data_IF_269550060538
#
_entry.id   IF_269550060538
#
_cell.length_a   1.000
_cell.length_b   1.000
_cell.length_c   1.000
_cell.angle_alpha   90.00
_cell.angle_beta   90.00
_cell.angle_gamma   90.00
#
_symmetry.space_group_name_H-M   'P 1'
#
loop_
_entity.id
_entity.type
_entity.pdbx_description
1 polymer ?
#
# COMPACT_ATOMS: atom_id res chain seq x y z
N UNK A 1 26.95 -4.66 -4.90
CA UNK A 1 27.59 -3.27 -5.49
C UNK A 1 26.37 -3.19 -5.80
N UNK A 2 25.15 -2.18 -5.67
CA UNK A 2 24.16 -1.33 -5.98
C UNK A 2 24.36 -0.90 -7.52
N UNK A 3 23.61 -1.48 -8.17
CA UNK A 3 23.49 -0.50 -9.94
C UNK A 3 23.59 0.91 -9.62
N UNK A 4 24.50 1.34 -10.67
CA UNK A 4 25.10 2.77 -10.87
C UNK A 4 23.68 3.57 -11.46
N UNK A 5 23.42 4.64 -11.33
CA UNK A 5 22.02 5.35 -11.68
C UNK A 5 22.03 5.03 -13.62
N UNK A 6 21.14 4.22 -14.07
CA UNK A 6 20.68 3.95 -15.44
C UNK A 6 19.53 4.71 -16.11
N UNK A 7 18.47 5.34 -14.88
CA UNK A 7 17.45 6.11 -15.61
C UNK A 7 17.49 7.29 -14.70
N UNK A 8 17.32 8.21 -15.22
CA UNK A 8 16.58 9.48 -14.20
C UNK A 8 15.74 10.32 -14.76
N UNK A 9 14.78 10.85 -13.77
CA UNK A 9 13.35 10.91 -13.75
C UNK A 9 13.24 12.31 -12.85
N UNK A 10 12.05 13.06 -12.96
CA UNK A 10 11.51 14.27 -11.83
C UNK A 10 11.33 13.70 -10.33
N UNK A 11 10.85 12.45 -10.36
CA UNK A 11 10.98 11.58 -8.80
C UNK A 11 12.12 12.14 -8.48
N UNK A 12 13.52 11.24 -9.06
CA UNK A 12 14.82 11.38 -8.71
C UNK A 12 15.54 12.57 -8.10
N UNK A 13 15.15 13.50 -8.77
CA UNK A 13 15.34 14.97 -8.44
C UNK A 13 14.85 15.19 -7.43
N UNK A 14 13.19 15.08 -7.29
CA UNK A 14 12.26 15.82 -6.48
C UNK A 14 12.79 15.35 -4.51
N UNK A 15 12.92 13.50 -4.76
CA UNK A 15 13.36 13.32 -3.83
C UNK A 15 14.55 13.50 -3.07
N UNK A 16 15.68 12.51 -3.91
CA UNK A 16 17.02 12.60 -3.88
C UNK A 16 17.26 10.88 -3.76
N UNK A 17 16.79 10.36 -4.50
CA UNK A 17 16.99 8.64 -4.50
C UNK A 17 17.02 8.37 -5.48
N UNK A 18 18.55 7.29 -6.49
CA UNK A 18 18.91 7.27 -7.51
C UNK A 18 17.81 6.39 -8.74
N UNK A 19 16.74 5.75 -8.11
CA UNK A 19 16.35 4.80 -9.02
C UNK A 19 14.83 5.14 -8.69
N UNK A 20 14.35 5.53 -10.07
CA UNK A 20 12.87 5.97 -9.93
C UNK A 20 11.69 4.93 -9.53
N UNK A 21 11.98 4.24 -8.33
CA UNK A 21 11.23 2.87 -7.87
C UNK A 21 10.67 3.40 -6.19
N UNK A 22 9.29 3.20 -5.93
CA UNK A 22 8.84 3.29 -4.67
C UNK A 22 7.97 2.04 -3.91
N UNK A 23 8.51 1.54 -2.74
CA UNK A 23 8.20 0.73 -1.77
C UNK A 23 7.02 1.24 -1.47
N UNK A 24 5.89 0.94 -1.34
CA UNK A 24 4.61 1.36 -1.37
C UNK A 24 4.34 1.86 0.15
N UNK A 25 3.66 2.16 0.86
CA UNK A 25 3.20 2.46 2.54
C UNK A 25 1.82 1.33 2.68
N UNK A 26 2.70 0.13 3.38
CA UNK A 26 1.78 -1.19 3.42
C UNK A 26 1.76 -1.96 4.85
N UNK A 27 0.61 -0.88 5.61
CA UNK A 27 0.35 -1.36 6.90
C UNK A 27 0.91 -2.90 7.27
N UNK A 28 1.42 -3.19 8.66
CA UNK A 28 2.11 -3.89 8.95
C UNK A 28 2.76 -5.09 8.17
N UNK A 29 3.46 -4.49 7.16
CA UNK A 29 4.66 -5.03 5.97
C UNK A 29 5.51 -4.02 6.12
N UNK A 30 5.19 -2.67 5.95
CA UNK A 30 6.52 -1.47 5.63
C UNK A 30 6.99 -1.08 6.65
N UNK A 31 7.74 -1.83 7.84
CA UNK A 31 8.56 -1.67 9.03
C UNK A 31 9.95 -0.88 8.60
N UNK A 32 10.92 -0.93 9.67
CA UNK A 32 11.45 -0.35 9.06
C UNK A 32 13.18 -1.27 8.76
N UNK A 33 13.06 -2.44 8.62
CA UNK A 33 13.85 -2.86 7.73
C UNK A 33 13.27 -3.16 6.54
N UNK A 34 11.97 -3.08 5.58
CA UNK A 34 11.91 -3.03 4.36
C UNK A 34 12.24 -1.62 3.90
N UNK A 35 11.93 -0.97 4.99
CA UNK A 35 12.47 0.69 4.40
C UNK A 35 13.57 0.61 4.05
N UNK A 36 14.83 0.92 5.40
CA UNK A 36 15.79 1.01 4.87
C UNK A 36 16.56 0.00 3.88
N UNK A 37 16.06 -1.27 3.73
CA UNK A 37 17.19 -2.04 2.45
C UNK A 37 16.35 -1.81 1.04
N UNK A 38 15.10 -0.83 1.19
CA UNK A 38 14.63 -0.12 0.18
C UNK A 38 15.53 1.19 -0.16
N UNK A 39 15.91 2.06 0.74
CA UNK A 39 16.39 3.17 0.70
C UNK A 39 17.91 3.02 0.32
N UNK A 40 18.74 1.86 0.66
CA UNK A 40 19.99 1.22 0.54
C UNK A 40 20.34 1.30 -0.70
N UNK A 41 19.35 0.56 -1.15
CA UNK A 41 19.05 0.33 -2.40
C UNK A 41 19.29 1.17 -3.44
N UNK A 42 18.46 2.39 -2.83
CA UNK A 42 18.26 3.80 -4.01
C UNK A 42 17.33 4.00 -4.49
N UNK A 43 16.15 3.33 -3.75
CA UNK A 43 14.77 3.44 -4.40
C UNK A 43 14.24 4.20 -3.17
N UNK A 44 12.73 4.83 -3.13
CA UNK A 44 12.01 5.23 -2.18
C UNK A 44 11.85 4.53 -1.50
N UNK A 45 12.22 4.27 0.03
CA UNK A 45 11.10 3.47 1.15
C UNK A 45 10.10 4.35 1.64
N UNK A 46 9.07 3.72 1.51
CA UNK A 46 7.70 4.24 2.61
C UNK A 46 7.56 3.92 3.83
N UNK A 47 7.88 3.74 5.25
CA UNK A 47 7.04 3.88 6.19
C UNK A 47 6.18 3.79 6.65
N UNK A 48 4.72 2.97 6.66
CA UNK A 48 3.46 2.58 7.07
C UNK A 48 3.07 3.03 8.54
N UNK A 49 2.78 3.93 8.87
CA UNK A 49 2.21 4.75 10.10
C UNK A 49 0.89 4.33 10.39
N UNK A 50 0.18 4.00 9.65
CA UNK A 50 -1.31 3.62 9.87
C UNK A 50 -1.42 3.05 11.23
N UNK A 51 -0.95 2.33 11.59
CA UNK A 51 -1.33 1.35 12.27
C UNK A 51 -0.06 1.33 13.77
N UNK A 52 0.23 2.75 14.14
CA UNK A 52 1.42 3.18 15.01
C UNK A 52 0.59 3.98 15.55
N UNK A 53 0.76 3.81 17.13
CA UNK A 53 0.88 5.37 17.82
C UNK A 53 1.52 6.14 17.63
N UNK A 54 2.03 7.33 18.32
CA UNK A 54 2.53 9.04 17.85
C UNK A 54 3.99 8.13 18.18
N UNK A 55 3.96 7.78 19.75
CA UNK A 55 5.34 6.95 19.96
C UNK A 55 5.67 5.58 19.45
N UNK A 56 5.29 4.99 19.03
CA UNK A 56 5.47 3.86 17.88
C UNK A 56 6.13 4.13 16.70
N UNK A 57 5.57 5.46 16.07
CA UNK A 57 5.89 6.06 14.54
C UNK A 57 7.02 6.49 15.22
N UNK A 58 7.73 7.37 16.04
CA UNK A 58 8.42 8.26 16.36
C UNK A 58 10.08 6.79 16.52
N UNK A 59 9.96 5.76 16.99
CA UNK A 59 10.40 4.70 17.63
C UNK A 59 10.66 4.30 15.91
N UNK A 60 9.96 4.13 15.44
CA UNK A 60 10.07 3.47 13.83
C UNK A 60 11.09 4.69 12.42
N UNK A 61 10.53 5.68 12.76
CA UNK A 61 11.67 6.81 11.90
C UNK A 61 12.85 6.53 12.76
N UNK A 62 13.10 6.63 14.27
CA UNK A 62 14.46 6.43 14.79
C UNK A 62 15.06 5.42 14.00
N UNK A 63 14.08 3.89 14.16
CA UNK A 63 14.70 2.89 13.53
C UNK A 63 14.96 2.72 12.30
N UNK A 64 14.26 3.23 10.82
CA UNK A 64 14.79 3.58 9.59
C UNK A 64 15.85 4.54 9.65
N UNK A 65 16.50 5.61 10.29
CA UNK A 65 17.48 6.99 10.47
C UNK A 65 18.65 5.79 11.03
N UNK A 66 18.28 4.81 11.91
CA UNK A 66 19.95 3.92 12.27
C UNK A 66 20.22 2.94 10.57
N UNK A 67 19.28 2.72 10.24
CA UNK A 67 19.59 1.59 8.88
C UNK A 67 20.16 2.29 7.91
N UNK A 68 19.74 3.22 7.33
CA UNK A 68 20.22 3.89 6.20
C UNK A 68 20.40 5.76 6.46
N UNK A 69 21.47 6.21 5.76
CA UNK A 69 21.45 7.84 5.58
C UNK A 69 20.42 8.39 4.50
N UNK A 70 20.20 7.23 3.51
CA UNK A 70 19.50 7.46 2.64
C UNK A 70 17.72 8.15 2.70
N UNK A 71 17.02 9.10 1.82
CA UNK A 71 16.19 9.63 2.00
C UNK A 71 15.00 8.44 2.03
N UNK A 72 13.95 8.39 2.63
CA UNK A 72 13.08 7.72 3.11
C UNK A 72 11.34 8.70 3.15
N UNK A 73 10.69 7.90 3.43
CA UNK A 73 8.69 8.68 2.88
C UNK A 73 8.11 8.19 4.76
N UNK A 74 7.25 8.57 5.15
CA UNK A 74 6.09 7.95 5.80
C UNK A 74 4.58 8.25 5.00
N UNK A 75 3.71 6.91 5.26
CA UNK A 75 2.98 6.79 4.96
C UNK A 75 1.59 7.39 6.31
N UNK A 76 1.12 8.76 5.91
CA UNK A 76 -0.01 8.63 6.58
C UNK A 76 -1.53 8.38 6.31
N UNK A 77 -2.66 8.41 7.47
CA UNK A 77 -3.63 8.73 7.03
C UNK A 77 -4.41 9.90 6.73
N UNK A 78 -5.00 10.25 5.88
CA UNK A 78 -5.30 12.00 6.08
C UNK A 78 -6.34 11.89 6.68
N UNK A 79 -7.35 10.72 7.13
CA UNK A 79 -8.69 11.42 8.30
C UNK A 79 -8.32 10.75 9.56
N UNK A 80 -6.94 11.09 9.79
CA UNK A 80 -6.69 10.68 11.18
C UNK A 80 -6.79 11.82 12.34
N UNK A 81 -7.46 11.65 13.28
CA UNK A 81 -7.89 12.92 13.86
C UNK A 81 -5.99 13.68 14.52
N UNK A 82 -5.01 12.70 14.78
CA UNK A 82 -4.01 13.00 14.88
C UNK A 82 -2.50 13.12 13.88
N UNK A 83 -3.41 13.17 12.83
CA UNK A 83 -2.38 14.13 11.43
C UNK A 83 -1.75 14.95 11.57
N UNK A 84 -1.95 15.99 12.17
CA UNK A 84 -1.34 17.27 12.45
C UNK A 84 -0.38 16.52 13.25
N UNK A 85 -0.19 16.00 14.51
CA UNK A 85 0.72 15.58 15.17
C UNK A 85 1.47 14.98 14.22
N UNK A 86 1.35 13.66 13.38
CA UNK A 86 2.47 13.27 12.57
C UNK A 86 2.92 14.18 11.46
N UNK A 87 2.76 14.77 11.57
CA UNK A 87 3.07 15.93 10.36
C UNK A 87 4.43 16.92 11.28
N UNK A 88 4.11 16.97 12.93
CA UNK A 88 4.93 17.54 13.43
C UNK A 88 5.85 16.64 13.49
N UNK A 89 6.25 15.21 14.15
CA UNK A 89 7.12 14.33 13.85
C UNK A 89 7.75 13.90 12.40
N UNK A 90 7.20 14.02 11.42
CA UNK A 90 8.13 13.98 10.36
C UNK A 90 9.06 15.24 10.17
N UNK A 91 8.63 16.41 10.96
CA UNK A 91 9.00 17.67 10.20
C UNK A 91 9.86 17.60 11.24
N UNK A 92 9.92 17.36 12.91
CA UNK A 92 10.87 17.28 13.46
C UNK A 92 12.38 16.04 13.28
N UNK A 93 11.94 15.12 12.36
CA UNK A 93 12.43 13.88 12.71
C UNK A 93 13.28 14.33 11.06
N UNK A 94 13.22 14.89 10.29
CA UNK A 94 13.98 15.42 8.84
C UNK A 94 13.72 14.47 8.21
N UNK A 95 11.83 13.89 8.05
CA UNK A 95 11.36 12.86 7.35
C UNK A 95 11.01 13.25 5.07
N UNK A 96 12.01 13.00 4.50
CA UNK A 96 11.81 13.23 3.14
C UNK A 96 10.64 13.32 2.63
N UNK A 97 9.64 12.38 2.59
CA UNK A 97 8.51 12.36 1.85
C UNK A 97 7.34 12.24 3.09
N UNK A 98 6.39 12.81 3.28
CA UNK A 98 5.01 12.50 3.54
C UNK A 98 3.97 11.81 2.52
N UNK A 99 3.70 10.78 2.65
CA UNK A 99 2.66 10.12 1.70
C UNK A 99 1.39 9.86 2.39
N UNK A 100 0.19 10.24 1.86
CA UNK A 100 -0.61 10.60 2.50
C UNK A 100 -1.93 8.97 1.74
N UNK A 101 -2.72 8.18 2.61
CA UNK A 101 -3.61 7.42 1.79
C UNK A 101 -4.81 8.79 2.08
N UNK A 102 -5.61 8.55 0.77
CA UNK A 102 -6.32 9.68 0.55
C UNK A 102 -5.86 11.36 0.68
N UNK A 103 -6.75 12.43 0.04
CA UNK A 103 -6.15 13.64 -0.15
C UNK A 103 -6.16 14.16 1.58
N UNK A 104 -4.83 14.66 1.58
CA UNK A 104 -4.97 14.82 3.00
C UNK A 104 -5.52 16.97 2.85
N UNK A 105 -5.98 17.64 4.15
CA UNK A 105 -6.11 19.17 4.66
C UNK A 105 -5.52 19.97 3.73
N UNK A 106 -5.50 20.90 2.87
CA UNK A 106 -4.63 21.79 2.27
C UNK A 106 -3.54 22.21 2.98
N UNK A 107 -4.06 22.74 4.62
CA UNK A 107 -3.27 23.06 5.85
C UNK A 107 -2.32 22.49 5.78
N UNK A 108 -2.36 20.76 5.96
CA UNK A 108 -1.02 19.90 6.33
C UNK A 108 -0.29 19.83 4.98
N UNK A 109 -0.51 19.98 3.88
CA UNK A 109 -0.03 20.48 2.45
C UNK A 109 0.83 21.28 2.93
N UNK A 110 0.25 22.69 3.07
CA UNK A 110 1.34 24.07 3.22
C UNK A 110 2.41 23.80 4.04
N UNK A 111 1.62 23.30 5.54
CA UNK A 111 2.83 23.31 7.11
C UNK A 111 4.07 22.18 6.03
N UNK A 112 3.84 20.92 5.83
CA UNK A 112 4.56 19.86 4.92
C UNK A 112 6.00 20.52 4.25
N UNK A 113 5.24 21.42 3.31
CA UNK A 113 6.00 22.00 2.69
C UNK A 113 7.04 23.46 2.81
N UNK A 114 6.65 24.31 3.53
CA UNK A 114 7.23 25.12 4.51
C UNK A 114 8.67 24.46 5.06
N UNK A 115 8.50 23.32 5.22
CA UNK A 115 9.56 22.96 6.16
C UNK A 115 10.55 21.73 5.06
N UNK A 116 9.92 21.88 3.42
CA UNK A 116 10.74 20.69 2.82
C UNK A 116 10.57 20.00 2.71
N UNK A 117 9.26 19.58 2.83
CA UNK A 117 9.03 17.86 2.64
C UNK A 117 7.72 17.20 1.56
N UNK A 118 8.34 16.52 0.95
CA UNK A 118 7.47 16.57 -0.46
C UNK A 118 6.43 15.88 -0.47
N UNK A 119 5.28 16.33 -0.56
CA UNK A 119 4.18 15.28 -0.43
C UNK A 119 3.68 15.16 -1.40
N UNK A 120 3.30 13.70 -1.30
CA UNK A 120 2.97 12.72 -2.34
C UNK A 120 1.73 11.74 -1.51
N UNK A 121 0.62 12.36 -2.21
CA UNK A 121 -0.68 11.66 -1.76
C UNK A 121 -0.82 10.84 -2.90
N UNK A 122 -1.77 9.76 -2.68
CA UNK A 122 -2.21 8.19 -3.12
C UNK A 122 -3.73 9.00 -3.56
N UNK A 123 -4.13 8.83 -5.01
CA UNK A 123 -4.88 8.63 -5.46
C UNK A 123 -5.20 7.94 -6.93
N UNK A 124 -6.74 7.51 -6.92
CA UNK A 124 -7.53 6.37 -7.69
C UNK A 124 -8.73 7.24 -9.05
N UNK A 125 -8.17 8.80 -9.01
CA UNK A 125 -9.16 9.68 -10.33
C UNK A 125 -8.28 10.59 -10.51
N UNK A 126 -8.36 11.09 -11.85
CA UNK A 126 -7.73 12.30 -12.79
C UNK A 126 -8.29 13.51 -11.08
N UNK A 127 -9.53 13.96 -11.83
CA UNK A 127 -10.44 14.75 -10.46
C UNK A 127 -9.42 14.88 -8.55
N UNK A 128 -9.03 13.99 -8.45
CA UNK A 128 -8.27 13.85 -7.05
C UNK A 128 -7.06 14.35 -7.24
N UNK A 129 -6.42 13.84 -8.56
CA UNK A 129 -4.81 14.76 -8.88
C UNK A 129 -5.44 15.75 -8.54
N UNK A 130 -5.80 16.31 -9.38
CA UNK A 130 -6.19 17.71 -9.93
C UNK A 130 -6.29 18.58 -8.65
N UNK A 131 -7.26 17.85 -7.71
CA UNK A 131 -7.23 19.00 -6.51
C UNK A 131 -6.16 18.88 -5.49
N UNK A 132 -5.41 17.50 -5.48
CA UNK A 132 -4.45 17.86 -4.56
C UNK A 132 -2.52 18.64 -5.16
N UNK A 133 -3.16 18.99 -6.43
CA UNK A 133 -1.97 19.47 -7.56
C UNK A 133 -2.30 20.75 -6.90
N UNK A 134 -3.64 21.74 -7.16
CA UNK A 134 -4.51 22.54 -7.01
C UNK A 134 -3.79 22.90 -5.77
N UNK A 135 -3.94 22.10 -4.71
CA UNK A 135 -3.39 22.20 -3.12
C UNK A 135 -1.69 22.98 -2.95
N UNK A 136 -1.09 22.19 -4.05
CA UNK A 136 0.16 22.57 -3.85
C UNK A 136 1.16 20.93 -3.53
N UNK A 137 0.31 19.90 -3.98
CA UNK A 137 1.11 18.49 -3.75
C UNK A 137 2.17 18.43 -4.64
N UNK A 138 3.35 17.97 -4.22
CA UNK A 138 4.93 18.05 -4.94
C UNK A 138 5.16 16.69 -6.24
N UNK A 139 4.23 15.99 -5.74
CA UNK A 139 3.83 14.68 -6.81
C UNK A 139 2.68 13.82 -6.24
N UNK A 140 2.03 12.75 -7.37
CA UNK A 140 0.92 11.82 -6.59
C UNK A 140 1.19 10.93 -7.52
N UNK A 141 1.09 9.93 -6.09
CA UNK A 141 1.10 8.57 -6.45
C UNK A 141 -0.28 7.57 -7.10
N UNK A 142 -0.61 7.26 -8.27
CA UNK A 142 -1.40 6.63 -8.66
C UNK A 142 -1.54 5.63 -8.62
N UNK A 143 -2.95 4.78 -8.09
CA UNK A 143 -3.27 3.20 -8.16
C UNK A 143 -4.37 2.83 -9.25
N UNK A 144 -4.04 1.86 -10.14
CA UNK A 144 -5.12 0.68 -10.46
C UNK A 144 -5.47 0.24 -9.55
N UNK A 145 -6.82 -0.46 -10.56
CA UNK A 145 -7.46 -1.40 -10.19
C UNK A 145 -7.19 -2.96 -9.51
N UNK A 146 -5.87 -3.64 -10.32
CA UNK A 146 -4.90 -4.31 -9.99
C UNK A 146 -4.33 -4.30 -8.86
N UNK A 147 -3.61 -3.32 -8.52
CA UNK A 147 -3.14 -3.15 -7.10
C UNK A 147 -3.59 -3.99 -5.93
N UNK A 148 -3.00 -3.97 -4.54
CA UNK A 148 -3.49 -4.96 -3.81
C UNK A 148 -4.37 -4.20 -2.37
N UNK A 149 -5.00 -3.94 -1.49
CA UNK A 149 -5.29 -3.16 -0.55
C UNK A 149 -6.88 -2.50 -1.54
N UNK A 150 -6.47 -0.97 -0.46
CA UNK A 150 -7.70 -0.47 -1.00
C UNK A 150 -7.90 -0.12 -2.27
N UNK A 151 -8.53 -0.18 -3.38
CA UNK A 151 -8.43 0.48 -5.28
C UNK A 151 -9.30 0.36 -5.31
N UNK A 152 -9.09 1.09 -6.65
CA UNK A 152 -10.49 1.70 -7.54
C UNK A 152 -10.82 0.15 -8.49
N UNK A 153 -11.76 0.18 -9.90
CA UNK A 153 -11.60 -0.61 -10.48
C UNK A 153 -11.81 -0.33 -11.69
N UNK A 154 -11.13 0.91 -11.60
CA UNK A 154 -10.22 1.37 -13.05
C UNK A 154 -8.63 0.52 -13.62
N UNK A 155 -8.65 -0.15 -14.10
CA UNK A 155 -7.24 -0.63 -14.48
C UNK A 155 -6.14 0.84 -14.70
N UNK A 156 -4.68 0.57 -14.19
CA UNK A 156 -3.61 1.05 -14.34
C UNK A 156 -3.76 1.89 -15.86
N UNK A 157 -3.63 0.90 -16.83
CA UNK A 157 -3.47 1.14 -18.52
C UNK A 157 -4.56 2.31 -18.94
N UNK A 158 -5.78 2.39 -17.85
CA UNK A 158 -6.73 3.48 -18.25
C UNK A 158 -6.65 4.81 -17.55
N UNK A 159 -6.31 4.48 -16.01
CA UNK A 159 -6.11 5.71 -15.00
C UNK A 159 -4.77 6.51 -15.36
N UNK A 160 -4.22 5.85 -15.29
CA UNK A 160 -2.23 6.44 -15.57
C UNK A 160 -2.37 7.59 -16.84
N UNK A 161 -2.67 7.09 -18.05
CA UNK A 161 -2.61 8.11 -18.90
C UNK A 161 -3.75 8.97 -18.70
N UNK A 162 -4.80 9.04 -18.11
CA UNK A 162 -6.12 9.92 -17.84
C UNK A 162 -5.54 10.84 -16.51
N UNK A 163 -4.75 10.57 -15.67
CA UNK A 163 -4.23 11.56 -14.43
C UNK A 163 -3.06 11.92 -15.17
N UNK A 164 -1.81 11.75 -15.94
CA UNK A 164 -0.96 12.10 -16.54
C UNK A 164 -1.32 13.96 -17.44
N UNK A 165 -2.51 13.35 -18.09
CA UNK A 165 -3.33 14.40 -18.86
C UNK A 165 -3.88 15.76 -17.72
N UNK A 166 -4.26 15.24 -16.90
CA UNK A 166 -5.02 15.96 -16.17
C UNK A 166 -3.94 17.03 -15.06
N UNK A 167 -2.71 16.22 -14.65
CA UNK A 167 -1.55 16.85 -13.77
C UNK A 167 -0.13 17.17 -14.59
N UNK A 168 0.37 18.50 -13.98
CA UNK A 168 1.99 18.43 -14.83
C UNK A 168 3.07 18.19 -13.40
N UNK A 169 2.53 18.00 -12.43
CA UNK A 169 3.33 17.41 -11.27
C UNK A 169 4.10 15.85 -11.70
N UNK A 170 4.94 15.38 -10.92
CA UNK A 170 5.61 14.11 -10.89
C UNK A 170 4.25 12.86 -10.70
N UNK A 171 4.04 12.26 -11.02
CA UNK A 171 3.08 10.82 -11.44
C UNK A 171 4.00 9.89 -11.36
N UNK A 172 3.49 9.36 -9.71
CA UNK A 172 3.89 7.54 -9.99
C UNK A 172 3.10 6.83 -9.97
N UNK A 173 3.13 5.70 -10.88
CA UNK A 173 2.46 4.89 -11.53
C UNK A 173 2.47 3.30 -10.27
N UNK A 174 1.19 2.99 -10.01
CA UNK A 174 0.99 2.06 -9.02
C UNK A 174 0.05 0.63 -9.50
N UNK A 175 0.13 -0.22 -9.06
CA UNK A 175 -0.88 -1.43 -9.06
C UNK A 175 -0.59 -2.18 -10.49
N UNK A 176 0.13 -3.36 -10.39
CA UNK A 176 0.01 -3.87 -11.66
C UNK A 176 1.54 -3.93 -11.76
N UNK A 177 2.51 -3.23 -11.39
CA UNK A 177 3.81 -3.01 -11.20
C UNK A 177 4.97 -3.88 -10.57
N UNK A 178 5.91 -4.63 -11.48
CA UNK A 178 6.69 -5.84 -10.66
C UNK A 178 7.57 -5.95 -11.14
N UNK A 179 8.46 -5.63 -12.10
CA UNK A 179 9.62 -5.85 -12.82
C UNK A 179 10.03 -4.69 -13.95
N UNK A 180 10.94 -4.52 -14.99
CA UNK A 180 12.01 -3.85 -15.47
C UNK A 180 10.72 -3.75 -17.05
N UNK A 181 10.28 -4.11 -17.13
CA UNK A 181 9.11 -4.02 -18.46
C UNK A 181 8.00 -3.10 -17.55
N UNK A 182 7.27 -3.43 -16.65
CA UNK A 182 6.64 -2.55 -15.84
C UNK A 182 6.93 -1.17 -15.64
N UNK A 183 8.59 -0.93 -15.50
CA UNK A 183 8.62 0.46 -15.28
C UNK A 183 9.01 0.97 -16.70
N UNK A 184 9.59 0.37 -17.54
CA UNK A 184 10.31 0.56 -18.83
C UNK A 184 8.93 1.49 -19.90
N UNK A 185 7.69 0.58 -19.11
CA UNK A 185 5.98 1.11 -19.51
C UNK A 185 5.26 1.68 -18.91
N UNK A 186 5.77 2.11 -17.44
CA UNK A 186 5.32 4.03 -16.82
C UNK A 186 5.67 5.01 -17.38
N UNK A 187 7.33 4.66 -17.64
CA UNK A 187 8.00 5.76 -18.08
C UNK A 187 7.38 6.27 -19.58
N UNK A 188 7.65 4.94 -20.63
CA UNK A 188 6.97 5.35 -22.02
C UNK A 188 5.04 6.19 -21.81
N UNK A 189 4.58 5.53 -20.98
CA UNK A 189 3.27 6.59 -20.29
C UNK A 189 3.51 8.03 -20.49
N UNK A 190 4.31 8.55 -19.82
CA UNK A 190 4.87 9.76 -18.68
C UNK A 190 5.05 9.65 -17.75
N UNK A 191 4.62 8.28 -17.11
CA UNK A 191 4.76 8.10 -15.43
C UNK A 191 6.58 8.70 -15.05
N UNK A 192 7.00 9.58 -13.83
CA UNK A 192 8.34 9.94 -13.51
C UNK A 192 8.75 8.53 -12.21
N UNK A 193 8.23 7.62 -12.13
CA UNK A 193 8.57 5.83 -11.82
C UNK A 193 7.72 4.70 -11.47
N UNK A 194 7.50 4.12 -10.62
CA UNK A 194 6.73 3.07 -10.36
C UNK A 194 6.48 3.02 -8.74
N UNK A 195 5.33 2.67 -8.22
CA UNK A 195 5.28 2.15 -7.08
C UNK A 195 4.91 0.62 -7.22
N UNK A 196 6.00 0.22 -6.20
CA UNK A 196 5.06 -1.60 -5.76
C UNK A 196 4.60 -2.20 -4.14
N UNK A 197 4.08 -2.57 -4.29
CA UNK A 197 3.54 -2.93 -2.50
C UNK A 197 3.57 -4.54 -2.89
N UNK A 198 3.02 -5.34 -3.54
CA UNK A 198 2.81 -6.89 -3.55
C UNK A 198 4.52 -7.39 -4.02
N UNK A 199 5.03 -7.08 -4.74
CA UNK A 199 6.71 -7.29 -4.86
C UNK A 199 7.85 -7.01 -3.74
N UNK A 200 7.33 -5.71 -3.14
CA UNK A 200 8.53 -5.70 -2.01
C UNK A 200 8.06 -6.22 -0.74
N UNK A 201 6.74 -6.57 -0.66
CA UNK A 201 6.26 -7.48 -0.01
C UNK A 201 7.06 -8.74 0.14
N UNK A 202 7.44 -9.46 -0.73
CA UNK A 202 7.76 -10.76 -1.04
C UNK A 202 9.51 -10.43 -1.69
N UNK A 203 10.00 -9.64 -0.65
CA UNK A 203 11.65 -9.64 -0.41
C UNK A 203 12.15 -10.18 1.10
N UNK A 204 13.50 -10.66 0.82
CA UNK A 204 14.18 -10.78 2.23
C UNK A 204 13.84 -9.83 3.45
N UNK A 205 14.35 -8.82 2.76
CA UNK A 205 13.84 -7.27 4.07
C UNK A 205 12.55 -7.29 4.64
N UNK A 206 11.39 -7.30 3.76
CA UNK A 206 10.28 -7.86 4.89
C UNK A 206 10.12 -9.09 5.85
N UNK A 207 9.67 -8.15 6.86
CA UNK A 207 9.44 -8.74 8.30
C UNK A 207 8.11 -10.15 8.22
N UNK A 208 7.52 -9.76 6.45
CA UNK A 208 6.48 -11.19 6.81
C UNK A 208 6.76 -12.34 7.35
N UNK A 209 6.15 -13.22 7.92
CA UNK A 209 7.30 -14.95 8.01
C UNK A 209 6.66 -15.36 6.21
N UNK A 210 7.95 -15.90 6.49
CA UNK A 210 8.15 -16.63 5.15
C UNK A 210 7.04 -17.68 4.78
N UNK A 211 6.85 -18.58 5.84
CA UNK A 211 5.55 -19.39 5.20
C UNK A 211 4.14 -18.42 4.72
N UNK A 212 4.06 -17.23 5.20
CA UNK A 212 2.76 -16.43 4.18
C UNK A 212 3.62 -16.00 3.20
N UNK A 213 4.89 -15.33 2.38
CA UNK A 213 5.10 -15.25 1.60
C UNK A 213 5.41 -16.61 0.50
N UNK A 214 6.00 -17.43 1.01
CA UNK A 214 4.97 -18.92 0.52
C UNK A 214 4.01 -19.01 -0.30
N UNK A 215 3.12 -18.39 0.99
CA UNK A 215 1.14 -18.96 0.47
C UNK A 215 1.22 -17.74 -0.60
N UNK A 216 1.67 -16.60 -0.50
CA UNK A 216 1.33 -15.46 -2.13
C UNK A 216 2.38 -16.05 -2.92
N UNK A 217 3.34 -16.68 -3.13
CA UNK A 217 3.55 -17.37 -4.34
C UNK A 217 3.16 -18.35 -5.06
N UNK A 218 2.11 -18.65 -4.13
CA UNK A 218 1.29 -20.29 -4.53
C UNK A 218 0.05 -19.95 -5.24
N UNK A 219 -0.09 -18.68 -5.50
CA UNK A 219 -1.45 -18.19 -5.92
C UNK A 219 -0.86 -18.15 -7.67
N UNK A 220 -2.07 -17.96 -8.88
CA UNK A 220 -1.68 -17.49 -9.94
C UNK A 220 -2.20 -15.90 -10.12
N UNK A 221 -2.30 -15.71 -10.93
CA UNK A 221 -3.24 -14.47 -11.48
C UNK A 221 -4.61 -14.13 -11.03
N UNK A 222 -5.33 -15.39 -11.07
CA UNK A 222 -6.48 -15.50 -10.55
C UNK A 222 -6.77 -15.37 -9.23
N UNK A 223 -5.53 -15.85 -8.39
CA UNK A 223 -5.97 -15.90 -7.28
C UNK A 223 -5.86 -14.54 -5.72
N UNK A 224 -6.42 -13.38 -6.71
CA UNK A 224 -6.75 -12.51 -5.93
C UNK A 224 -8.33 -12.48 -6.34
N UNK A 225 -9.27 -11.45 -4.94
CA UNK A 225 -10.50 -11.03 -5.41
C UNK A 225 -10.89 -9.38 -4.71
N UNK A 226 -11.62 -8.69 -5.41
CA UNK A 226 -12.09 -7.57 -4.55
C UNK A 226 -13.19 -7.68 -4.17
N UNK A 227 -13.23 -7.23 -2.64
CA UNK A 227 -14.71 -7.34 -1.95
C UNK A 227 -14.96 -6.38 -0.92
N UNK A 228 -15.77 -5.76 -0.52
CA UNK A 228 -16.09 -4.83 0.03
C UNK A 228 -17.13 -5.42 1.61
N UNK A 229 -16.76 -6.63 2.01
CA UNK A 229 -17.27 -7.30 2.75
C UNK A 229 -16.33 -7.36 4.18
N UNK A 230 -15.17 -6.47 4.00
CA UNK A 230 -14.27 -6.93 5.18
C UNK A 230 -14.27 -5.46 6.24
N UNK A 231 -14.56 -4.11 4.96
CA UNK A 231 -14.86 -3.13 6.00
C UNK A 231 -15.58 -1.70 5.40
N UNK A 232 -16.25 -2.69 4.03
CA UNK A 232 -17.05 -1.88 3.39
C UNK A 232 -16.78 -0.83 2.15
N UNK A 233 -15.46 -0.90 2.29
CA UNK A 233 -14.93 -0.49 0.72
C UNK A 233 -14.18 -1.65 -0.16
N UNK A 234 -14.03 -1.15 -1.88
CA UNK A 234 -13.38 -2.41 -2.43
C UNK A 234 -11.95 -2.63 -1.76
N UNK A 235 -11.91 -3.45 -1.49
CA UNK A 235 -10.49 -4.12 -1.02
C UNK A 235 -9.78 -5.52 -1.75
N UNK A 236 -8.53 -5.65 -2.30
CA UNK A 236 -8.15 -6.63 -3.01
C UNK A 236 -7.27 -7.52 -2.32
N UNK A 237 -7.20 -8.63 -2.17
CA UNK A 237 -6.64 -9.33 -1.37
C UNK A 237 -6.37 -10.95 -1.97
N UNK A 238 -5.51 -11.48 -1.78
CA UNK A 238 -5.68 -12.99 -1.86
C UNK A 238 -6.99 -13.72 -1.55
N UNK A 239 -7.20 -14.68 -2.72
CA UNK A 239 -8.75 -15.30 -2.72
C UNK A 239 -8.26 -16.49 -1.49
N UNK A 240 -8.23 -16.54 -0.22
CA UNK A 240 -7.94 -17.48 0.98
C UNK A 240 -9.56 -18.30 1.13
N UNK A 241 -9.50 -19.46 1.82
CA UNK A 241 -11.23 -20.22 2.35
C UNK A 241 -11.23 -18.99 2.78
N UNK A 242 -11.08 -18.00 3.85
CA UNK A 242 -11.18 -16.85 4.80
C UNK A 242 -12.42 -15.82 4.22
N UNK A 243 -11.64 -15.76 3.24
CA UNK A 243 -12.23 -14.80 2.07
C UNK A 243 -13.57 -15.24 1.47
N UNK A 244 -13.04 -16.58 1.00
CA UNK A 244 -14.48 -17.32 0.22
C UNK A 244 -15.53 -17.24 1.41
N UNK A 245 -15.15 -17.52 2.07
CA UNK A 245 -16.35 -17.82 3.14
C UNK A 245 -17.16 -16.47 3.64
N UNK A 246 -15.97 -15.74 4.02
CA UNK A 246 -16.60 -13.89 3.97
C UNK A 246 -17.84 -13.39 2.29
N UNK A 247 -17.45 -13.97 1.58
CA UNK A 247 -18.28 -13.45 0.18
C UNK A 247 -18.92 -14.57 -0.02
N UNK A 248 -19.60 -15.79 0.29
CA UNK A 248 -20.31 -16.39 -0.07
C UNK A 248 -21.70 -15.73 0.14
N UNK A 249 -22.58 -15.39 -0.35
CA UNK A 249 -24.21 -15.52 -0.34
C UNK A 249 -25.00 -16.31 0.24
N UNK A 250 -25.11 -17.72 0.21
CA UNK A 250 -25.95 -18.88 0.42
C UNK A 250 -25.97 -18.55 1.68
N UNK A 251 -27.46 -17.98 2.25
CA UNK A 251 -28.23 -18.13 3.47
C UNK A 251 -27.47 -19.48 4.61
N UNK A 252 -27.94 -20.35 3.39
CA UNK A 252 -27.77 -21.93 4.20
C UNK A 252 -26.47 -22.17 4.66
N UNK A 253 -25.02 -21.86 3.46
CA UNK A 253 -23.98 -22.14 3.50
C UNK A 253 -23.12 -21.23 4.62
N UNK A 254 -23.68 -19.95 4.84
CA UNK A 254 -23.62 -18.97 6.04
C UNK A 254 -23.44 -19.52 7.20
N UNK A 255 -24.47 -20.41 7.83
CA UNK A 255 -25.21 -20.65 9.05
C UNK A 255 -23.75 -21.36 9.52
N UNK A 256 -23.17 -22.18 9.13
CA UNK A 256 -22.22 -22.63 9.75
C UNK A 256 -20.84 -22.16 10.43
N UNK A 257 -20.29 -21.75 9.24
CA UNK A 257 -19.32 -20.52 9.79
C UNK A 257 -19.48 -19.49 10.21
N UNK A 258 -20.83 -18.84 10.08
CA UNK A 258 -21.13 -17.75 10.81
C UNK A 258 -21.50 -18.05 12.45
N UNK A 259 -21.85 -19.21 12.96
CA UNK A 259 -21.96 -19.87 14.26
C UNK A 259 -20.62 -20.05 14.71
N UNK A 260 -19.43 -20.48 14.13
CA UNK A 260 -18.35 -20.99 14.62
C UNK A 260 -17.29 -19.44 14.72
N UNK A 261 -17.50 -18.56 13.81
CA UNK A 261 -16.85 -16.97 14.08
C UNK A 261 -17.77 -16.19 15.03
N UNK A 262 -18.73 -16.59 15.37
CA UNK A 262 -19.80 -15.94 16.78
C UNK A 262 -19.03 -16.54 18.16
N UNK A 263 -18.79 -17.57 18.07
CA UNK A 263 -18.38 -18.40 18.79
C UNK A 263 -17.10 -18.15 18.96
N UNK A 264 -16.01 -17.82 18.02
CA UNK A 264 -14.70 -17.70 17.86
C UNK A 264 -14.64 -16.56 18.83
N UNK A 265 -14.96 -15.16 18.24
CA UNK A 265 -15.68 -13.55 18.13
C UNK A 265 -15.96 -13.25 20.00
N UNK A 266 -16.68 -14.31 20.82
CA UNK A 266 -17.33 -14.72 21.67
C UNK A 266 -16.09 -14.94 22.82
N UNK A 267 -15.70 -15.66 22.50
CA UNK A 267 -14.40 -16.32 23.28
C UNK A 267 -12.95 -15.12 22.72
N UNK A 268 -12.54 -14.14 22.34
CA UNK A 268 -11.92 -13.41 21.86
C UNK A 268 -12.21 -11.81 22.24
N UNK A 269 -13.78 -11.63 22.57
CA UNK A 269 -14.21 -10.10 23.15
C UNK A 269 -14.48 -10.21 24.98
N UNK A 270 -14.52 -11.63 24.99
CA UNK A 270 -14.83 -12.19 26.61
C UNK A 270 -16.65 -11.44 27.22
N UNK A 271 -17.45 -11.04 25.82
CA UNK A 271 -18.87 -10.99 25.74
C UNK A 271 -19.40 -11.97 26.17
N UNK A 272 -20.53 -12.08 26.87
CA UNK A 272 -21.90 -12.51 27.63
C UNK A 272 -22.92 -12.89 26.45
N UNK A 273 -23.44 -13.75 26.61
CA UNK A 273 -24.87 -14.02 25.06
C UNK A 273 -25.02 -13.22 25.69
N UNK A 274 -25.70 -12.56 26.29
CA UNK A 274 -26.38 -11.45 26.66
C UNK A 274 -26.17 -10.12 26.13
N UNK A 275 -24.94 -9.99 26.48
CA UNK A 275 -24.47 -8.47 25.68
C UNK A 275 -24.59 -8.80 24.13
N UNK A 276 -23.91 -9.72 23.57
CA UNK A 276 -24.13 -9.94 21.84
C UNK A 276 -25.44 -10.26 21.45
N UNK A 277 -26.78 -10.80 22.20
CA UNK A 277 -27.67 -10.19 21.99
C UNK A 277 -28.43 -9.09 21.94
N UNK A 278 -27.94 -8.23 22.64
CA UNK A 278 -28.29 -6.71 23.21
C UNK A 278 -27.94 -5.73 21.83
N UNK A 279 -26.73 -6.19 21.61
CA UNK A 279 -25.75 -5.53 20.15
C UNK A 279 -26.70 -6.24 18.69
N UNK A 280 -27.21 -7.38 18.89
CA UNK A 280 -27.93 -8.00 17.92
C UNK A 280 -29.22 -6.83 17.26
N UNK A 281 -29.83 -6.52 18.40
CA UNK A 281 -31.08 -5.87 18.21
C UNK A 281 -30.76 -4.46 18.53
N UNK A 282 -30.23 -3.46 18.67
CA UNK A 282 -29.37 -2.05 18.28
C UNK A 282 -29.23 -2.17 16.35
N UNK A 283 -28.56 -3.50 16.14
CA UNK A 283 -28.24 -3.33 14.20
C UNK A 283 -29.67 -3.09 13.56
N UNK A 284 -30.82 -3.23 13.77
CA UNK A 284 -32.09 -3.19 13.29
C UNK A 284 -32.11 -1.77 12.96
N UNK A 285 -32.21 -0.60 13.54
CA UNK A 285 -32.15 0.84 13.68
C UNK A 285 -31.21 1.73 13.47
N UNK A 286 -30.17 1.20 12.87
CA UNK A 286 -29.32 2.14 12.37
C UNK A 286 -28.94 2.80 10.78
N UNK A 287 -28.59 3.71 10.56
CA UNK A 287 -28.40 4.59 9.61
C UNK A 287 -27.47 3.36 8.77
N UNK A 288 -27.89 3.27 7.09
CA UNK A 288 -26.81 3.55 5.93
C UNK A 288 -25.91 2.06 6.05
N UNK A 289 -24.70 1.85 7.19
CA UNK A 289 -23.80 0.60 7.09
C UNK A 289 -24.34 0.00 8.41
N UNK A 290 -24.31 -1.42 8.23
CA UNK A 290 -25.06 -2.21 9.45
C UNK A 290 -23.81 -2.48 10.46
N UNK A 291 -23.86 -2.55 11.64
CA UNK A 291 -22.83 -2.49 12.65
C UNK A 291 -21.86 -3.55 12.37
N UNK A 292 -22.26 -4.94 11.96
CA UNK A 292 -21.08 -5.47 11.50
C UNK A 292 -20.36 -4.84 10.61
N UNK A 293 -20.59 -3.89 9.53
CA UNK A 293 -19.30 -3.44 8.62
C UNK A 293 -18.71 -2.59 9.43
N UNK A 294 -19.22 -1.80 10.71
CA UNK A 294 -18.44 -0.88 11.46
C UNK A 294 -17.61 -1.58 12.28
N UNK A 295 -18.40 -2.82 12.59
CA UNK A 295 -17.37 -3.68 13.60
C UNK A 295 -16.09 -4.76 12.59
N UNK A 296 -16.55 -5.38 11.70
CA UNK A 296 -15.84 -5.43 10.62
C UNK A 296 -14.17 -4.34 10.34
N UNK A 297 -14.68 -3.22 9.97
CA UNK A 297 -13.92 -2.04 9.78
C UNK A 297 -12.97 -1.92 10.15
N UNK A 298 -13.63 -1.80 12.02
CA UNK A 298 -12.76 -1.53 12.93
C UNK A 298 -11.82 -2.56 13.56
N UNK A 299 -11.95 -3.97 12.74
CA UNK A 299 -11.43 -4.95 12.69
C UNK A 299 -9.90 -5.33 11.67
N UNK A 300 -10.35 -5.00 11.01
CA UNK A 300 -9.37 -5.21 9.56
C UNK A 300 -7.75 -4.82 9.60
N UNK A 301 -7.51 -3.21 10.57
CA UNK A 301 -6.04 -3.83 10.93
C UNK A 301 -5.81 -5.10 11.55
N UNK A 302 -7.04 -5.92 12.47
CA UNK A 302 -6.27 -6.82 13.18
C UNK A 302 -6.20 -7.81 12.43
N UNK A 303 -7.18 -7.83 11.61
CA UNK A 303 -7.18 -9.21 10.52
C UNK A 303 -5.94 -9.16 9.41
N UNK A 304 -5.55 -7.97 9.21
CA UNK A 304 -4.55 -7.65 8.26
C UNK A 304 -2.58 -8.29 8.98
N UNK A 305 -3.14 -7.84 10.47
CA UNK A 305 -2.41 -7.75 11.55
C UNK A 305 -1.85 -9.80 11.72
N UNK A 306 -3.11 -10.47 11.64
CA UNK A 306 -3.07 -11.90 11.84
C UNK A 306 -2.61 -12.77 11.09
N UNK A 307 -2.54 -12.33 10.05
CA UNK A 307 -2.23 -12.91 8.50
C UNK A 307 -0.74 -12.17 8.10
N UNK A 308 -0.36 -11.19 8.47
CA UNK A 308 0.71 -10.48 8.00
C UNK A 308 2.02 -10.71 8.55
N UNK A 309 1.29 -10.38 10.06
CA UNK A 309 2.41 -10.33 11.67
C UNK A 309 2.39 -11.85 12.37
N UNK A 310 0.75 -12.85 12.59
CA UNK A 310 0.90 -13.56 13.30
C UNK A 310 0.81 -15.16 12.33
N UNK A 311 0.47 -15.09 11.21
CA UNK A 311 0.77 -16.12 10.24
C UNK A 311 -0.46 -16.94 10.37
N UNK A 312 -1.57 -16.09 11.30
CA UNK A 312 -2.88 -16.90 11.17
C UNK A 312 -3.58 -16.34 9.47
N UNK A 313 -3.36 -17.43 8.98
CA UNK A 313 -4.14 -16.96 7.36
C UNK A 313 -5.41 -17.56 7.38
N UNK A 314 -5.89 -18.36 8.53
CA UNK A 314 -7.14 -18.80 8.61
C UNK A 314 -8.15 -17.98 9.03
N UNK A 315 -7.60 -16.64 9.70
CA UNK A 315 -8.28 -15.72 10.42
C UNK A 315 -7.94 -14.49 10.16
N UNK A 316 -6.69 -14.18 9.12
CA UNK A 316 -6.24 -12.75 8.36
C UNK A 316 -6.72 -12.90 7.17
N UNK A 317 -6.86 -11.56 6.68
CA UNK A 317 -7.14 -10.35 5.75
C UNK A 317 -5.37 -10.73 4.92
N UNK A 318 -5.12 -11.26 3.74
CA UNK A 318 -3.85 -10.96 2.86
C UNK A 318 -4.08 -9.91 1.78
N UNK A 319 -3.71 -8.80 2.15
CA UNK A 319 -3.94 -7.99 0.73
C UNK A 319 -2.87 -8.09 -0.10
N UNK A 320 -2.97 -7.93 -1.32
CA UNK A 320 -2.26 -8.02 -2.39
C UNK A 320 -2.71 -7.96 -4.07
N UNK A 321 -1.98 -7.65 -4.84
CA UNK A 321 -2.48 -7.16 -6.08
C UNK A 321 -1.87 -8.52 -7.18
N UNK A 322 -2.32 -8.42 -8.60
CA UNK A 322 -2.76 -9.09 -8.96
C UNK A 322 -1.28 -9.70 -9.65
N UNK A 323 -0.80 -8.88 -9.63
CA UNK A 323 0.91 -9.50 -9.44
C UNK A 323 1.51 -10.36 -8.97
N UNK A 324 0.58 -10.67 -7.76
CA UNK A 324 1.15 -11.72 -6.93
C UNK A 324 1.36 -13.09 -8.14
N UNK A 325 0.50 -13.13 -8.95
CA UNK A 325 -0.23 -14.63 -9.45
C UNK A 325 1.27 -15.08 -10.95
N UNK A 326 2.11 -13.59 -10.93
CA UNK A 326 3.70 -13.71 -11.93
C UNK A 326 4.60 -13.81 -10.91
N UNK A 327 4.99 -13.83 -9.92
CA UNK A 327 6.19 -13.94 -8.67
C UNK A 327 6.38 -15.09 -8.51
N UNK A 328 7.54 -15.36 -8.42
CA UNK A 328 8.29 -16.96 -7.94
C UNK A 328 9.65 -17.00 -6.79
N UNK A 329 9.65 -15.49 -6.91
CA UNK A 329 11.14 -15.82 -6.12
C UNK A 329 11.07 -14.43 -4.92
N UNK A 330 12.08 -14.31 -3.85
CA UNK A 330 12.19 -13.51 -2.76
C UNK A 330 13.47 -13.03 -2.88
N UNK A 331 13.70 -12.15 -3.88
CA UNK A 331 15.21 -11.63 -3.54
C UNK A 331 14.93 -10.59 -2.87
N UNK A 332 16.46 -9.86 -2.72
CA UNK A 332 16.91 -9.00 -1.20
C UNK A 332 16.24 -7.36 -1.97
N UNK A 333 15.74 -6.47 -0.93
CA UNK A 333 15.41 -4.88 -2.14
C UNK A 333 17.08 -4.58 -2.79
N UNK A 334 18.03 -5.00 -3.05
CA UNK A 334 19.17 -4.47 -3.99
C UNK A 334 18.91 -5.35 -4.76
N UNK A 335 18.80 -6.56 -4.73
CA UNK A 335 18.59 -7.71 -6.20
C UNK A 335 17.40 -7.27 -6.72
N UNK A 336 16.10 -6.77 -6.36
CA UNK A 336 15.10 -6.36 -7.00
C UNK A 336 15.14 -5.60 -7.47
N UNK A 337 15.52 -4.00 -6.85
CA UNK A 337 15.74 -2.60 -7.80
C UNK A 337 16.86 -2.92 -8.98
N UNK A 338 17.82 -3.29 -8.31
CA UNK A 338 18.66 -3.61 -9.60
C UNK A 338 18.88 -4.70 -11.02
N UNK A 339 17.97 -5.11 -10.64
CA UNK A 339 17.33 -5.58 -11.66
C UNK A 339 15.99 -5.43 -12.59
N UNK A 340 15.09 -4.50 -11.80
CA UNK A 340 13.81 -3.82 -12.25
C UNK A 340 15.00 -2.89 -13.08
N UNK A 341 15.90 -1.87 -12.85
CA UNK A 341 16.51 -0.55 -13.73
C UNK A 341 17.03 -1.20 -14.22
N UNK A 342 17.74 -2.34 -14.16
CA UNK A 342 18.56 -2.96 -15.71
C UNK A 342 17.89 -3.28 -17.02
N UNK A 343 16.66 -4.45 -16.32
CA UNK A 343 15.44 -4.59 -17.44
C UNK A 343 15.01 -3.39 -17.80
N UNK A 344 14.76 -2.68 -17.20
CA UNK A 344 13.85 -1.42 -17.57
C UNK A 344 14.47 -0.20 -18.92
N UNK A 345 15.72 -0.52 -18.21
CA UNK A 345 17.10 0.55 -19.50
C UNK A 345 17.04 -0.68 -20.72
N UNK A 346 17.17 -1.20 -20.67
CA UNK A 346 17.41 -2.70 -21.93
C UNK A 346 16.03 -2.28 -22.41
N UNK A 347 15.02 -2.43 -22.24
CA UNK A 347 13.58 -2.31 -22.79
C UNK A 347 13.63 -1.21 -23.21
N UNK A 348 13.70 -0.24 -22.97
CA UNK A 348 13.96 1.63 -23.72
C UNK A 348 14.91 1.35 -24.55
N UNK A 349 15.94 1.09 -24.51
CA UNK A 349 16.90 0.99 -25.96
C UNK A 349 16.68 0.40 -26.60
N UNK A 350 15.87 -0.99 -26.26
CA UNK A 350 15.21 -2.04 -27.40
C UNK A 350 14.23 -0.95 -28.04
N UNK A 351 13.18 -0.57 -27.43
CA UNK A 351 12.20 0.18 -28.17
C UNK A 351 12.48 1.22 -29.15
N UNK A 352 13.81 1.91 -28.34
CA UNK A 352 14.60 3.44 -29.38
C UNK A 352 14.97 2.77 -30.85
N UNK A 353 15.10 1.53 -31.09
CA UNK A 353 15.68 0.70 -32.36
C UNK A 353 14.25 0.78 -33.27
N UNK A 354 13.11 1.25 -32.47
CA UNK A 354 11.60 1.17 -33.71
C UNK A 354 11.50 2.04 -33.92
N UNK A 355 12.36 3.45 -33.02
CA UNK A 355 11.91 4.63 -33.64
C UNK A 355 12.62 4.61 -34.90
N UNK A 356 11.67 5.04 -35.67
CA UNK A 356 12.30 5.67 -37.09
C UNK A 356 12.75 7.15 -37.49
#
# INVERSE_FOLDING_TARGET
MSTEQLLRTPLNDLVGIRHPIVQTGMGWVAGPSLVGGTANAGGLGILASATMSLAELERAIIAVKRRTDQPFGVNLRADAGDAPQRVDLLIQHGVKVASFALAPKKELIAKLKDHGIVVMPSVGAPRHAEKVAAWGADAVMVQGGEGGGHTGSVPTTLLLPSVLDAVDIPVVAAGGFFDGRGLAAALSYGAAGIGMGTRFLLTKDSAVPDAVKRLYLSHDVNGTVVTDKVDGMPHRMLRTRFVEELQETSVLKRLGPTIRRTLKFKKLSGMTWRGLAADGRSMKHGSGRSWSQMVLAANTPMMLKAGLVDGDTNAGVLAAGQVVGVLDDLPTCEELIDRVVTEAAECLRRTQKYAL
#
